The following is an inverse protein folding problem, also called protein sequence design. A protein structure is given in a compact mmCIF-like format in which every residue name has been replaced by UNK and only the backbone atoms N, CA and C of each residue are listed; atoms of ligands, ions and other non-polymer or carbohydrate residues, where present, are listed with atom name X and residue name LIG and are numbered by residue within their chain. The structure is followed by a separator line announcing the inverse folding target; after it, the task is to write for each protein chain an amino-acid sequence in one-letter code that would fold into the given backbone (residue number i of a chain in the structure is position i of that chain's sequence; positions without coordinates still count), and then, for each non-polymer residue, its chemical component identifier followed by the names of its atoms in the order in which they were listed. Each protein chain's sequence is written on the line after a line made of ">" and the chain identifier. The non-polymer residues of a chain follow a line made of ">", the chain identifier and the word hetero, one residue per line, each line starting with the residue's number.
data_IF_788005567393
#
_entry.id   IF_788005567393
#
_cell.length_a   1.000
_cell.length_b   1.000
_cell.length_c   1.000
_cell.angle_alpha   90.00
_cell.angle_beta   90.00
_cell.angle_gamma   90.00
#
_symmetry.space_group_name_H-M   'P 1'
#
loop_
_entity.id
_entity.type
_entity.pdbx_description
1 polymer ?
#
# COMPACT_ATOMS: atom_id res chain seq x y z
N UNK A 1 12.51 1.22 -8.23
CA UNK A 1 13.08 0.56 -7.13
C UNK A 1 14.86 0.64 -7.50
N UNK A 2 15.55 0.64 -6.30
CA UNK A 2 17.14 0.71 -6.19
C UNK A 2 17.55 -0.53 -7.47
N UNK A 3 18.68 -0.58 -8.43
CA UNK A 3 18.60 -1.54 -9.03
C UNK A 3 19.28 -3.14 -8.25
N UNK A 4 19.64 -2.58 -7.00
CA UNK A 4 20.05 -3.75 -6.20
C UNK A 4 18.96 -5.50 -5.64
N UNK A 5 17.73 -4.24 -5.94
CA UNK A 5 16.59 -5.21 -6.03
C UNK A 5 15.94 -5.65 -7.12
N UNK A 6 16.36 -5.30 -8.32
CA UNK A 6 15.97 -5.55 -9.86
C UNK A 6 16.06 -6.96 -10.35
N UNK A 7 16.93 -7.94 -9.96
CA UNK A 7 17.16 -9.58 -10.14
C UNK A 7 16.08 -10.23 -8.96
N UNK A 8 15.65 -9.70 -7.77
CA UNK A 8 14.23 -10.20 -6.67
C UNK A 8 13.30 -9.54 -7.21
N UNK A 9 12.89 -8.44 -7.72
CA UNK A 9 11.62 -7.95 -7.99
C UNK A 9 11.51 -8.50 -9.07
N UNK A 10 12.12 -8.68 -9.96
CA UNK A 10 11.72 -9.25 -11.57
C UNK A 10 10.99 -10.36 -11.49
N UNK A 11 11.46 -11.40 -10.97
CA UNK A 11 10.85 -12.92 -10.81
C UNK A 11 9.69 -12.73 -9.91
N UNK A 12 9.33 -11.51 -8.93
CA UNK A 12 7.89 -11.70 -8.43
C UNK A 12 7.14 -10.74 -9.07
N UNK A 13 7.37 -9.47 -9.76
CA UNK A 13 6.14 -8.91 -10.12
C UNK A 13 6.08 -9.59 -11.98
N UNK A 14 7.06 -10.65 -12.42
CA UNK A 14 6.65 -11.68 -13.38
C UNK A 14 5.86 -12.82 -13.11
N UNK A 15 5.68 -13.00 -12.11
CA UNK A 15 4.66 -14.29 -10.88
C UNK A 15 3.47 -13.27 -11.14
N UNK A 16 3.81 -12.27 -10.58
CA UNK A 16 2.29 -11.27 -10.34
C UNK A 16 1.15 -11.12 -11.51
N UNK A 17 2.05 -10.57 -12.58
CA UNK A 17 1.57 -10.34 -13.91
C UNK A 17 0.92 -11.90 -14.40
N UNK A 18 1.65 -13.04 -14.61
CA UNK A 18 1.28 -14.36 -15.17
C UNK A 18 -0.10 -14.68 -14.22
N UNK A 19 0.11 -14.74 -12.78
CA UNK A 19 -0.80 -14.99 -11.80
C UNK A 19 -2.69 -14.40 -11.56
N UNK A 20 -2.26 -12.93 -11.81
CA UNK A 20 -3.27 -11.70 -11.78
C UNK A 20 -3.43 -11.24 -12.39
N UNK A 21 -2.65 -11.17 -13.74
CA UNK A 21 -3.30 -10.04 -15.02
C UNK A 21 -2.30 -8.79 -14.45
N UNK A 22 -2.10 -8.33 -13.47
CA UNK A 22 -1.33 -7.20 -12.79
C UNK A 22 -0.24 -7.15 -11.86
N UNK A 23 0.58 -6.15 -11.51
CA UNK A 23 2.09 -6.52 -11.00
C UNK A 23 1.12 -5.42 -9.69
N UNK A 24 1.01 -5.96 -8.39
CA UNK A 24 0.52 -5.36 -7.38
C UNK A 24 1.64 -4.83 -6.55
N UNK A 25 2.48 -5.63 -6.45
CA UNK A 25 4.13 -5.04 -5.68
C UNK A 25 3.53 -5.81 -4.35
N UNK A 26 3.30 -7.17 -4.16
CA UNK A 26 2.50 -7.84 -2.68
C UNK A 26 3.71 -7.70 -1.61
N UNK A 27 4.51 -7.57 -1.65
CA UNK A 27 5.93 -7.89 -1.25
C UNK A 27 5.81 -6.20 -0.33
N UNK A 28 5.47 -5.35 -0.48
CA UNK A 28 5.37 -4.11 -0.09
C UNK A 28 4.45 -3.51 0.80
N UNK A 29 3.51 -4.70 0.49
CA UNK A 29 2.26 -4.49 1.41
C UNK A 29 2.20 -4.16 2.81
N UNK A 30 1.62 -3.99 3.73
CA UNK A 30 1.73 -3.30 5.06
C UNK A 30 1.30 -4.62 5.63
N UNK A 31 2.28 -5.46 6.52
CA UNK A 31 1.31 -6.64 6.87
C UNK A 31 0.67 -6.55 8.22
N UNK A 32 0.70 -5.13 8.83
CA UNK A 32 -0.35 -4.56 10.17
C UNK A 32 -1.98 -4.25 9.20
N UNK A 33 -2.83 -4.19 10.03
CA UNK A 33 -4.45 -3.80 10.06
C UNK A 33 -4.19 -2.09 9.48
N UNK A 34 -4.56 -1.49 7.76
CA UNK A 34 -4.06 -0.14 7.45
C UNK A 34 -6.26 -0.15 7.93
N UNK A 35 -5.84 1.44 8.77
CA UNK A 35 -7.41 1.76 9.27
C UNK A 35 -6.93 2.97 9.89
N UNK A 36 -8.14 4.50 9.14
CA UNK A 36 -8.18 5.75 9.75
C UNK A 36 -7.51 5.75 11.28
N UNK A 37 -6.55 6.32 11.38
CA UNK A 37 -5.83 7.02 13.09
C UNK A 37 -6.34 8.42 13.12
N UNK A 38 -6.23 8.53 14.00
CA UNK A 38 -6.36 10.26 14.66
C UNK A 38 -5.14 11.01 14.34
N UNK A 39 -5.79 12.07 13.82
CA UNK A 39 -4.66 13.16 12.51
C UNK A 39 -3.39 13.16 12.75
N UNK A 40 -3.57 13.69 14.57
CA UNK A 40 -2.03 13.81 15.19
C UNK A 40 -1.49 12.43 15.47
N UNK A 41 -1.56 11.56 15.05
CA UNK A 41 -0.73 10.18 14.92
C UNK A 41 0.15 10.21 13.62
N UNK A 42 -0.07 10.94 12.34
CA UNK A 42 0.18 11.01 11.24
C UNK A 42 2.09 11.95 11.59
N UNK A 43 2.91 10.85 11.06
CA UNK A 43 4.13 11.66 11.03
C UNK A 43 4.54 13.01 10.10
N UNK A 44 3.08 13.78 9.76
CA UNK A 44 3.30 15.08 8.71
C UNK A 44 3.58 16.12 9.58
N UNK A 45 4.36 17.02 8.18
CA UNK A 45 4.53 18.51 8.85
C UNK A 45 3.45 19.57 8.45
N UNK A 46 2.15 19.06 8.14
CA UNK A 46 1.13 19.85 8.01
C UNK A 46 0.17 19.34 8.35
N UNK A 47 -1.39 19.62 9.28
CA UNK A 47 -2.60 19.07 9.36
C UNK A 47 -3.00 18.73 7.63
N UNK A 48 -2.96 19.13 7.03
CA UNK A 48 -3.86 19.08 5.64
C UNK A 48 -2.75 17.89 4.98
N UNK A 49 -1.41 17.85 5.71
CA UNK A 49 -0.56 16.42 5.02
C UNK A 49 -1.70 15.18 5.40
N UNK A 50 -1.21 15.10 7.29
CA UNK A 50 -2.00 14.43 7.71
C UNK A 50 -3.21 14.05 7.65
N UNK A 51 -4.29 14.82 7.07
CA UNK A 51 -5.50 14.48 6.27
C UNK A 51 -5.58 13.45 5.26
N UNK A 52 -5.07 14.05 4.27
CA UNK A 52 -4.69 13.29 3.21
C UNK A 52 -4.30 11.77 3.84
N UNK A 53 -3.37 11.35 4.13
CA UNK A 53 -2.99 10.10 4.27
C UNK A 53 -3.91 9.37 5.40
N UNK A 54 -5.04 9.78 6.59
CA UNK A 54 -6.27 9.40 6.86
C UNK A 54 -7.22 9.31 5.46
N UNK A 55 -7.18 9.82 4.73
CA UNK A 55 -8.26 9.68 4.03
C UNK A 55 -7.99 8.54 2.93
N UNK A 56 -6.51 8.31 2.62
CA UNK A 56 -5.64 7.11 2.04
C UNK A 56 -5.91 5.93 2.54
N UNK A 57 -5.87 5.76 4.17
CA UNK A 57 -5.77 4.80 4.96
C UNK A 57 -7.10 4.27 5.13
N UNK A 58 -8.00 5.55 5.44
CA UNK A 58 -9.72 4.98 5.11
C UNK A 58 -10.08 4.60 3.92
N UNK A 59 -9.34 4.67 2.72
CA UNK A 59 -9.88 3.88 1.70
C UNK A 59 -9.48 2.62 1.32
N UNK A 60 -7.98 2.37 1.77
CA UNK A 60 -7.69 0.72 2.11
C UNK A 60 -8.02 -0.01 3.17
N UNK A 61 -8.69 0.33 4.48
CA UNK A 61 -9.09 -0.62 5.46
C UNK A 61 -10.01 -1.77 4.84
N UNK A 62 -9.62 -2.65 5.47
CA UNK A 62 -10.81 -3.66 5.27
C UNK A 62 -11.89 -3.76 5.38
N UNK A 63 -12.39 -2.86 6.26
CA UNK A 63 -13.88 -2.72 6.29
C UNK A 63 -14.47 -2.23 5.10
N UNK A 64 -13.94 -1.12 4.93
CA UNK A 64 -14.23 -0.40 3.33
C UNK A 64 -14.10 -0.56 2.66
N UNK A 65 -12.84 -1.17 1.66
CA UNK A 65 -12.19 -1.03 0.43
C UNK A 65 -12.84 -2.16 0.11
N UNK A 66 -13.64 -2.49 -1.21
CA UNK A 66 -14.27 -3.64 -2.13
C UNK A 66 -13.15 -4.41 -1.74
N UNK A 67 -11.71 -4.15 -2.53
CA UNK A 67 -10.48 -4.81 -2.63
C UNK A 67 -9.08 -4.85 -1.82
N UNK A 68 -8.85 -5.14 -0.85
CA UNK A 68 -7.69 -4.07 0.39
C UNK A 68 -6.77 -4.63 -0.12
N UNK A 69 -6.59 -5.47 -0.99
CA UNK A 69 -5.81 -6.50 -1.62
C UNK A 69 -5.11 -6.11 -3.00
N UNK A 70 -5.55 -5.07 -3.33
CA UNK A 70 -5.59 -5.09 -4.61
C UNK A 70 -5.73 -3.96 -5.74
N UNK A 71 -4.67 -2.97 -4.54
CA UNK A 71 -4.62 -2.08 -4.57
C UNK A 71 -2.98 -1.43 -4.99
#
# INVERSE_FOLDING_TARGET
>A
FDKKFHNALIKEFKNELDQFGRIYMYRFRPDHKIYARPLEAYPAKSQQTAAIMLMIQNNLDDAVAQHPHEL
#
